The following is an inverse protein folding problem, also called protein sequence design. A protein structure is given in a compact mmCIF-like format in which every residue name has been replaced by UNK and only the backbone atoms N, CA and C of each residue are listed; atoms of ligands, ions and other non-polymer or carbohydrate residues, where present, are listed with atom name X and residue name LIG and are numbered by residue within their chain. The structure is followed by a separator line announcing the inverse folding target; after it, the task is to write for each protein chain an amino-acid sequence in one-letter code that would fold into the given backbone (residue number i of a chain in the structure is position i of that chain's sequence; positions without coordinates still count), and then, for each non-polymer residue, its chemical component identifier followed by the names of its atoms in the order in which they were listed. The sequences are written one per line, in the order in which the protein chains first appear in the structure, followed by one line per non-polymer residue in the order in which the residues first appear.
data_IF_975582156999
#
_entry.id   IF_975582156999
#
_cell.length_a   1.000
_cell.length_b   1.000
_cell.length_c   1.000
_cell.angle_alpha   90.00
_cell.angle_beta   90.00
_cell.angle_gamma   90.00
#
_symmetry.space_group_name_H-M   'P 1'
#
loop_
_entity.id
_entity.type
_entity.pdbx_description
1 polymer ?
#
# COMPACT_ATOMS: atom_id res chain seq x y z
N UNK A 1 10.03 52.85 -36.15
CA UNK A 1 11.01 51.48 -35.34
C UNK A 1 10.85 50.44 -34.46
N UNK A 2 10.13 50.96 -33.59
CA UNK A 2 10.17 50.39 -32.14
C UNK A 2 8.64 49.44 -32.52
N UNK A 3 7.74 49.44 -33.07
CA UNK A 3 6.57 48.44 -33.44
C UNK A 3 6.92 47.44 -34.17
N UNK A 4 7.53 47.41 -35.01
CA UNK A 4 8.42 45.89 -35.52
C UNK A 4 8.69 44.94 -34.02
N UNK A 5 9.79 45.53 -33.63
CA UNK A 5 10.23 44.74 -32.15
C UNK A 5 9.03 44.44 -31.67
N UNK A 6 8.32 44.97 -30.85
CA UNK A 6 6.67 44.47 -30.05
C UNK A 6 6.12 43.36 -30.71
N UNK A 7 6.31 42.75 -32.06
CA UNK A 7 4.93 41.96 -32.64
C UNK A 7 6.20 40.85 -32.81
N UNK A 8 7.25 40.74 -32.68
CA UNK A 8 8.64 40.08 -32.80
C UNK A 8 8.50 39.06 -31.22
N UNK A 9 8.36 39.84 -30.35
CA UNK A 9 9.20 39.08 -29.11
C UNK A 9 7.12 38.12 -28.94
N UNK A 10 5.81 39.08 -29.31
CA UNK A 10 4.45 38.06 -29.16
C UNK A 10 4.79 36.96 -30.04
N UNK A 11 5.40 37.03 -31.18
CA UNK A 11 5.57 35.79 -31.58
C UNK A 11 6.20 34.11 -31.31
N UNK A 12 7.45 35.01 -30.77
CA UNK A 12 8.19 34.21 -29.97
C UNK A 12 7.17 33.84 -28.22
N UNK A 13 7.05 34.76 -27.76
CA UNK A 13 6.11 34.04 -26.49
C UNK A 13 5.15 33.22 -26.62
N UNK A 14 3.84 33.61 -27.77
CA UNK A 14 3.19 32.64 -28.76
C UNK A 14 3.80 31.13 -29.08
N UNK A 15 4.99 31.07 -29.74
CA UNK A 15 5.30 29.67 -30.10
C UNK A 15 6.04 29.51 -28.95
N UNK A 16 6.65 29.82 -27.74
CA UNK A 16 7.21 29.24 -26.79
C UNK A 16 5.85 28.54 -26.04
N UNK A 17 5.12 29.44 -25.92
CA UNK A 17 3.83 28.60 -25.06
C UNK A 17 3.11 27.54 -25.74
N UNK A 18 3.09 27.59 -27.53
CA UNK A 18 2.41 26.50 -28.12
C UNK A 18 3.27 25.32 -27.71
N UNK A 19 4.91 25.66 -28.11
CA UNK A 19 5.65 24.60 -27.84
C UNK A 19 5.92 23.54 -26.25
N UNK A 20 5.47 24.79 -24.84
CA UNK A 20 5.03 24.37 -23.93
C UNK A 20 3.70 23.30 -23.64
N UNK A 21 2.96 23.76 -24.45
CA UNK A 21 1.16 22.88 -24.56
C UNK A 21 1.83 21.47 -25.50
N UNK A 22 2.55 21.95 -26.23
CA UNK A 22 3.13 20.45 -26.82
C UNK A 22 4.01 19.24 -26.79
N UNK A 23 4.83 20.30 -25.69
CA UNK A 23 5.29 18.70 -24.60
C UNK A 23 4.47 18.41 -24.01
N UNK A 24 3.70 19.09 -23.02
CA UNK A 24 2.35 18.51 -21.93
C UNK A 24 1.59 17.56 -23.03
N UNK A 25 1.72 17.66 -24.31
CA UNK A 25 1.01 16.43 -25.23
C UNK A 25 1.78 15.28 -25.24
N UNK A 26 3.01 15.31 -25.74
CA UNK A 26 3.72 14.53 -26.18
C UNK A 26 4.93 13.26 -25.07
N UNK A 27 4.37 13.72 -23.79
CA UNK A 27 4.92 12.99 -22.69
C UNK A 27 4.63 11.53 -22.06
N UNK A 28 3.65 10.80 -22.84
CA UNK A 28 3.26 9.49 -22.37
C UNK A 28 4.28 8.35 -23.58
N UNK A 29 5.18 8.10 -22.63
CA UNK A 29 6.29 7.07 -23.84
C UNK A 29 5.36 5.79 -23.53
N UNK A 30 5.68 5.01 -24.64
CA UNK A 30 4.72 3.56 -24.34
C UNK A 30 4.40 2.49 -23.09
N UNK A 31 5.54 3.22 -22.28
CA UNK A 31 5.67 1.83 -20.76
C UNK A 31 4.64 3.20 -19.74
N UNK A 32 4.10 4.10 -20.17
CA UNK A 32 3.21 4.95 -19.22
C UNK A 32 1.95 4.94 -19.56
N UNK A 33 1.03 4.15 -20.41
CA UNK A 33 -0.15 3.92 -20.58
C UNK A 33 -0.96 2.32 -19.16
N UNK A 34 -1.93 3.29 -19.32
CA UNK A 34 -2.70 2.81 -18.19
C UNK A 34 -4.11 2.48 -18.43
N UNK A 35 -4.64 2.80 -19.37
CA UNK A 35 -5.70 2.43 -20.39
C UNK A 35 -5.66 2.26 -21.74
N UNK A 36 -6.18 0.96 -21.85
CA UNK A 36 -5.94 -0.24 -23.26
C UNK A 36 -7.42 -0.52 -23.70
N UNK A 37 -8.28 0.75 -24.15
CA UNK A 37 -9.50 0.68 -24.53
C UNK A 37 -9.56 -0.17 -25.74
N UNK A 38 -9.65 -1.26 -26.19
CA UNK A 38 -9.36 -1.85 -27.65
C UNK A 38 -11.12 -2.10 -27.90
N UNK A 39 -11.98 -2.01 -26.94
CA UNK A 39 -13.31 -2.07 -26.97
C UNK A 39 -13.96 -0.67 -27.32
N UNK A 40 -13.35 0.63 -27.60
CA UNK A 40 -13.74 1.57 -27.77
C UNK A 40 -15.33 1.92 -26.42
N UNK A 41 -15.03 1.47 -25.38
CA UNK A 41 -15.90 2.10 -24.50
C UNK A 41 -15.56 3.01 -23.82
N UNK A 42 -14.88 4.12 -24.13
CA UNK A 42 -14.62 5.37 -23.40
C UNK A 42 -14.67 5.88 -24.31
N UNK A 43 -14.70 7.54 -24.30
CA UNK A 43 -14.28 8.39 -25.33
C UNK A 43 -13.13 8.68 -25.07
N UNK A 44 -12.36 9.66 -26.45
CA UNK A 44 -11.12 10.19 -25.85
C UNK A 44 -10.61 10.76 -25.23
N UNK A 45 -11.81 11.84 -24.62
CA UNK A 45 -11.53 12.69 -23.70
C UNK A 45 -12.06 11.66 -21.98
N UNK A 46 -12.85 10.63 -22.00
CA UNK A 46 -12.88 9.74 -20.76
C UNK A 46 -11.47 9.17 -20.79
N UNK A 47 -11.06 8.58 -21.87
CA UNK A 47 -9.93 7.87 -21.48
C UNK A 47 -8.41 8.61 -21.26
N UNK A 48 -8.43 9.76 -22.17
CA UNK A 48 -7.00 10.83 -21.06
C UNK A 48 -7.72 10.98 -19.46
N UNK A 49 -8.77 11.44 -19.38
CA UNK A 49 -9.08 11.88 -17.74
C UNK A 49 -8.61 10.66 -16.89
N UNK A 50 -8.96 9.17 -17.69
CA UNK A 50 -8.97 7.96 -16.66
C UNK A 50 -7.32 7.76 -16.84
N UNK A 51 -6.99 8.04 -18.23
CA UNK A 51 -5.06 8.31 -17.89
C UNK A 51 -4.54 8.75 -17.08
N UNK A 52 -4.89 9.99 -16.68
CA UNK A 52 -4.30 10.75 -16.00
C UNK A 52 -4.80 10.17 -14.25
N UNK A 53 -6.12 10.31 -13.99
CA UNK A 53 -6.03 9.61 -12.59
C UNK A 53 -5.41 8.27 -12.33
N UNK A 54 -5.69 6.98 -13.20
CA UNK A 54 -4.64 6.52 -12.82
C UNK A 54 -3.04 6.78 -12.73
N UNK A 55 -2.66 7.47 -13.77
CA UNK A 55 -1.70 7.93 -13.19
C UNK A 55 -1.15 8.64 -11.67
N UNK A 56 -1.67 9.43 -11.78
CA UNK A 56 -2.16 10.04 -10.03
C UNK A 56 -1.85 9.48 -9.30
N UNK A 57 -3.31 8.61 -9.27
CA UNK A 57 -3.26 7.80 -7.74
C UNK A 57 -2.09 6.67 -7.72
N UNK A 58 -1.78 6.17 -8.87
CA UNK A 58 -0.61 5.07 -9.12
C UNK A 58 0.70 5.86 -8.53
N UNK A 59 1.12 6.90 -8.84
CA UNK A 59 1.87 7.77 -8.05
C UNK A 59 1.89 7.91 -6.50
N UNK A 60 0.83 8.40 -6.08
CA UNK A 60 0.22 8.47 -4.85
C UNK A 60 0.72 7.24 -3.68
N UNK A 61 -0.23 6.51 -4.57
CA UNK A 61 -0.09 4.89 -3.95
C UNK A 61 0.76 4.00 -3.44
N UNK A 62 1.89 4.16 -4.89
CA UNK A 62 3.02 3.68 -5.05
C UNK A 62 2.35 2.26 -5.12
N UNK A 63 1.66 1.83 -6.17
CA UNK A 63 1.01 0.91 -6.64
C UNK A 63 0.32 1.44 -8.50
N UNK A 64 0.63 0.40 -8.69
CA UNK A 64 0.21 0.70 -10.71
C UNK A 64 -1.44 0.15 -10.67
N UNK A 65 -1.96 0.95 -11.46
CA UNK A 65 -3.25 0.80 -11.43
C UNK A 65 -3.81 1.01 -13.08
N UNK A 66 -3.83 -0.15 -13.76
CA UNK A 66 -4.27 0.27 -15.65
C UNK A 66 -5.42 -0.59 -15.36
N UNK A 67 -6.60 -0.54 -16.15
CA UNK A 67 -7.60 -1.20 -17.13
C UNK A 67 -7.36 -1.33 -18.07
N UNK A 68 -7.72 -2.64 -19.12
CA UNK A 68 -7.71 -2.69 -20.61
C UNK A 68 -9.66 -3.49 -20.49
N UNK A 69 -9.59 -3.19 -21.86
CA UNK A 69 -11.23 -3.63 -22.53
C UNK A 69 -10.67 -4.71 -23.79
N UNK A 70 -11.56 -5.69 -23.57
CA UNK A 70 -11.24 -6.59 -24.78
C UNK A 70 -12.47 -7.69 -25.03
N UNK A 71 -12.50 -7.85 -26.43
CA UNK A 71 -13.54 -9.25 -27.28
C UNK A 71 -13.37 -10.31 -26.48
N UNK A 72 -12.13 -10.74 -26.78
CA UNK A 72 -11.00 -12.57 -26.22
C UNK A 72 -10.79 -12.09 -25.63
N UNK A 73 -10.23 -13.15 -24.68
CA UNK A 73 -9.12 -14.10 -24.07
C UNK A 73 -7.92 -14.68 -24.74
N UNK A 74 -8.04 -15.18 -25.98
CA UNK A 74 -7.69 -15.48 -26.86
C UNK A 74 -7.22 -17.07 -26.32
N UNK A 75 -8.60 -17.36 -25.88
CA UNK A 75 -8.36 -19.00 -25.89
C UNK A 75 -7.99 -19.54 -24.26
N UNK A 76 -7.71 -18.25 -23.11
CA UNK A 76 -7.31 -18.55 -22.32
C UNK A 76 -7.91 -17.96 -21.20
N UNK A 77 -8.00 -18.57 -19.77
CA UNK A 77 -9.11 -18.09 -19.02
C UNK A 77 -8.97 -16.45 -18.35
N UNK A 78 -9.69 -16.18 -17.99
CA UNK A 78 -9.69 -14.90 -17.25
C UNK A 78 -8.41 -14.42 -16.59
N UNK A 79 -8.68 -15.10 -15.90
CA UNK A 79 -7.19 -14.56 -15.03
C UNK A 79 -5.68 -15.20 -15.46
N UNK A 80 -5.73 -16.15 -16.15
CA UNK A 80 -4.29 -16.72 -17.18
C UNK A 80 -4.20 -15.18 -18.02
N UNK A 81 -5.62 -14.46 -18.52
CA UNK A 81 -5.14 -13.79 -19.82
C UNK A 81 -4.92 -12.17 -18.77
N UNK A 82 -5.53 -12.16 -18.12
CA UNK A 82 -4.93 -10.74 -16.78
C UNK A 82 -3.43 -10.67 -16.26
N UNK A 83 -3.08 -11.80 -15.66
CA UNK A 83 -1.81 -12.47 -15.27
C UNK A 83 -1.09 -12.07 -16.42
N UNK A 84 -0.73 -12.61 -17.77
CA UNK A 84 -0.17 -12.65 -18.62
C UNK A 84 0.10 -10.88 -18.82
N UNK A 85 -0.93 -10.50 -19.44
CA UNK A 85 -1.27 -9.02 -19.65
C UNK A 85 -0.78 -7.89 -18.82
N UNK A 86 -0.55 -8.52 -17.15
CA UNK A 86 0.15 -7.55 -16.53
C UNK A 86 1.88 -7.79 -16.59
N UNK A 87 2.61 -9.03 -16.36
CA UNK A 87 3.64 -9.09 -16.97
C UNK A 87 4.44 -8.61 -17.94
N UNK A 88 3.40 -8.88 -19.40
CA UNK A 88 3.80 -8.60 -20.32
C UNK A 88 3.93 -7.10 -20.52
N UNK A 89 3.62 -6.34 -19.96
CA UNK A 89 3.16 -4.91 -19.45
C UNK A 89 4.18 -4.13 -18.62
N UNK A 90 4.70 -5.26 -17.68
CA UNK A 90 5.69 -4.58 -16.61
C UNK A 90 4.78 -4.32 -15.53
N UNK A 91 3.30 -4.09 -15.53
CA UNK A 91 3.09 -2.79 -14.23
C UNK A 91 3.49 -3.18 -13.09
N UNK A 92 3.73 -2.55 -12.63
CA UNK A 92 3.75 -2.28 -11.35
C UNK A 92 5.60 -2.30 -10.72
N UNK A 93 6.41 -2.01 -12.38
CA UNK A 93 8.21 -1.99 -11.71
C UNK A 93 8.62 -1.25 -11.56
N UNK A 94 8.12 0.34 -11.45
CA UNK A 94 8.25 1.00 -10.66
C UNK A 94 7.75 1.23 -9.18
N UNK A 95 7.21 -0.01 -8.41
CA UNK A 95 6.39 -0.02 -7.23
C UNK A 95 6.53 -1.28 -6.81
N UNK A 96 7.98 -2.09 -6.85
CA UNK A 96 7.96 -3.47 -6.09
C UNK A 96 6.93 -4.21 -6.75
N UNK A 97 6.75 -4.17 -8.05
CA UNK A 97 5.76 -5.13 -8.79
C UNK A 97 4.58 -5.05 -8.26
N UNK A 98 4.10 -4.04 -7.36
CA UNK A 98 2.78 -3.79 -6.67
C UNK A 98 1.59 -3.11 -7.79
N UNK A 99 0.77 -3.05 -7.86
CA UNK A 99 -0.08 -3.51 -8.89
C UNK A 99 -1.59 -4.20 -8.99
N UNK A 100 -2.76 -3.18 -9.29
CA UNK A 100 -3.83 -3.89 -9.98
C UNK A 100 -4.65 -3.86 -11.30
N UNK A 101 -4.71 -4.61 -11.92
CA UNK A 101 -5.21 -4.67 -13.37
C UNK A 101 -6.61 -5.07 -12.98
N UNK A 102 -7.96 -4.04 -13.93
CA UNK A 102 -8.71 -4.54 -14.49
C UNK A 102 -8.63 -4.66 -15.77
N UNK A 103 -9.28 -6.35 -15.82
CA UNK A 103 -9.90 -6.94 -17.52
C UNK A 103 -11.21 -6.82 -17.56
N UNK A 104 -11.93 -6.05 -18.80
CA UNK A 104 -13.29 -6.52 -19.20
C UNK A 104 -13.23 -6.92 -20.37
N UNK A 105 -14.06 -8.03 -20.09
CA UNK A 105 -13.98 -8.91 -21.66
C UNK A 105 -15.55 -8.59 -21.69
N UNK A 106 -16.01 -7.73 -23.21
CA UNK A 106 -17.34 -7.43 -23.77
C UNK A 106 -18.28 -8.60 -23.98
N UNK A 107 -17.62 -9.51 -24.53
CA UNK A 107 -18.26 -10.36 -25.24
C UNK A 107 -19.10 -11.43 -24.49
N UNK A 108 -17.95 -11.60 -23.46
CA UNK A 108 -18.34 -13.10 -22.45
C UNK A 108 -18.90 -12.23 -21.53
N UNK A 109 -19.09 -10.77 -21.69
CA UNK A 109 -19.43 -9.97 -20.12
C UNK A 109 -18.92 -10.42 -18.78
N UNK A 110 -17.70 -10.78 -18.77
CA UNK A 110 -16.47 -11.07 -17.61
C UNK A 110 -15.55 -10.33 -17.43
N UNK A 111 -15.73 -9.78 -15.99
CA UNK A 111 -14.64 -9.13 -15.45
C UNK A 111 -13.78 -9.67 -14.73
N UNK A 112 -11.97 -9.58 -14.69
CA UNK A 112 -11.04 -10.31 -14.00
C UNK A 112 -10.23 -8.78 -13.02
N UNK A 113 -10.27 -8.94 -12.07
CA UNK A 113 -8.55 -8.37 -11.28
C UNK A 113 -8.00 -8.82 -10.99
N UNK A 114 -6.60 -8.46 -11.44
CA UNK A 114 -5.48 -9.18 -11.29
C UNK A 114 -4.86 -8.26 -10.58
N UNK A 115 -4.15 -8.73 -9.54
CA UNK A 115 -3.40 -7.84 -8.55
C UNK A 115 -2.00 -8.48 -8.16
N UNK A 116 -0.70 -8.15 -7.98
CA UNK A 116 0.71 -8.35 -7.98
C UNK A 116 1.32 -7.52 -6.94
N UNK A 117 2.87 -8.17 -5.96
CA UNK A 117 3.62 -7.55 -5.78
C UNK A 117 2.97 -7.81 -4.23
N UNK A 118 3.13 -6.56 -3.15
CA UNK A 118 2.66 -6.31 -1.94
C UNK A 118 0.57 -6.42 -1.76
N UNK A 119 0.15 -5.98 -3.36
CA UNK A 119 -1.23 -5.92 -3.09
C UNK A 119 -1.81 -6.89 -2.58
N UNK A 120 -1.71 -8.06 -2.97
CA UNK A 120 -2.11 -9.58 -2.08
C UNK A 120 -2.20 -9.65 -0.70
N UNK A 121 -1.43 -8.80 -0.20
CA UNK A 121 -1.21 -9.05 1.32
C UNK A 121 -2.47 -8.27 1.91
N UNK A 122 -2.97 -7.26 1.40
CA UNK A 122 -3.64 -5.77 1.85
C UNK A 122 -5.00 -6.31 1.10
N UNK A 123 -5.43 -6.99 0.48
CA UNK A 123 -6.19 -7.29 -0.59
C UNK A 123 -7.00 -8.75 -0.24
N UNK A 124 -8.06 -9.10 0.38
CA UNK A 124 -8.64 -9.95 0.97
C UNK A 124 -9.29 -10.78 -0.25
N UNK A 125 -9.66 -11.81 -0.32
CA UNK A 125 -10.69 -12.20 -1.36
C UNK A 125 -12.10 -11.93 -0.96
N UNK A 126 -12.42 -11.62 0.09
CA UNK A 126 -13.79 -10.52 0.56
C UNK A 126 -13.84 -9.62 -0.62
N UNK A 127 -12.82 -8.75 -0.17
CA UNK A 127 -12.45 -7.56 -0.75
C UNK A 127 -12.45 -7.53 -2.36
N UNK A 128 -11.68 -8.07 -2.93
CA UNK A 128 -11.99 -8.85 -4.40
C UNK A 128 -13.30 -9.06 -4.87
N UNK A 129 -13.98 -9.58 -4.24
CA UNK A 129 -15.54 -9.90 -4.74
C UNK A 129 -16.27 -8.99 -4.46
N UNK A 130 -16.10 -8.02 -3.65
CA UNK A 130 -16.59 -6.97 -3.32
C UNK A 130 -16.69 -6.03 -4.83
N UNK A 131 -15.15 -5.97 -5.07
CA UNK A 131 -14.79 -5.16 -6.13
C UNK A 131 -15.38 -5.65 -7.26
N UNK A 132 -15.52 -6.95 -7.72
CA UNK A 132 -15.93 -7.65 -8.83
C UNK A 132 -17.33 -7.27 -8.57
N UNK A 133 -18.10 -7.73 -7.33
CA UNK A 133 -19.61 -7.19 -7.74
C UNK A 133 -20.31 -6.25 -7.82
N UNK A 134 -19.15 -5.31 -7.31
CA UNK A 134 -19.39 -3.88 -7.62
C UNK A 134 -19.29 -2.61 -9.14
N UNK A 135 -17.78 -3.44 -9.39
CA UNK A 135 -18.05 -3.53 -11.13
C UNK A 135 -18.71 -3.84 -11.79
N UNK A 136 -19.20 -4.86 -11.75
CA UNK A 136 -20.10 -5.93 -12.29
C UNK A 136 -21.43 -5.30 -12.52
N UNK A 137 -21.61 -4.34 -11.36
CA UNK A 137 -22.93 -3.69 -11.03
C UNK A 137 -23.04 -2.87 -12.24
N UNK A 138 -22.07 -1.81 -12.43
CA UNK A 138 -21.68 -0.56 -13.43
C UNK A 138 -21.89 -1.35 -14.76
N UNK A 139 -20.79 -2.13 -15.19
CA UNK A 139 -20.85 -2.93 -16.44
C UNK A 139 -22.29 -3.02 -16.58
N UNK A 140 -23.18 -3.61 -15.92
CA UNK A 140 -24.34 -4.27 -16.13
C UNK A 140 -25.63 -3.17 -16.74
N UNK A 141 -24.89 -2.03 -16.41
CA UNK A 141 -25.78 -1.48 -16.52
C UNK A 141 -24.84 0.23 -17.21
N UNK A 142 -24.28 -0.40 -17.93
CA UNK A 142 -23.59 0.33 -19.51
C UNK A 142 -22.52 1.14 -18.85
N UNK A 143 -22.43 1.87 -17.55
CA UNK A 143 -21.64 2.53 -16.75
C UNK A 143 -20.40 2.44 -16.59
N UNK A 144 -19.93 2.19 -17.91
CA UNK A 144 -18.16 2.09 -17.62
C UNK A 144 -17.33 2.94 -17.37
N UNK A 145 -17.66 4.16 -17.36
CA UNK A 145 -17.13 5.01 -16.75
C UNK A 145 -17.25 5.16 -15.06
N UNK A 146 -18.63 4.88 -14.94
CA UNK A 146 -18.68 4.37 -13.63
C UNK A 146 -17.73 3.53 -12.70
N UNK A 147 -17.91 2.24 -13.51
CA UNK A 147 -16.95 1.10 -13.11
C UNK A 147 -15.39 0.99 -12.81
N UNK A 148 -15.01 2.02 -14.12
CA UNK A 148 -13.61 2.39 -14.31
C UNK A 148 -13.29 3.66 -12.75
N UNK A 149 -14.27 4.46 -12.31
CA UNK A 149 -13.57 5.57 -11.14
C UNK A 149 -13.96 4.48 -9.99
N UNK A 150 -14.56 3.84 -9.97
CA UNK A 150 -15.25 3.04 -8.68
C UNK A 150 -14.14 1.91 -8.15
N UNK A 151 -13.40 1.07 -9.50
CA UNK A 151 -12.07 0.67 -9.41
C UNK A 151 -11.28 1.57 -8.49
N UNK A 152 -10.71 2.63 -9.38
CA UNK A 152 -9.60 3.66 -9.00
C UNK A 152 -9.77 4.12 -7.32
N UNK A 153 -11.23 4.02 -7.24
CA UNK A 153 -11.52 5.01 -5.54
C UNK A 153 -12.02 4.01 -4.50
N UNK A 154 -11.91 2.65 -4.82
CA UNK A 154 -11.70 1.80 -4.11
C UNK A 154 -10.62 1.38 -3.78
N UNK A 155 -9.83 1.36 -4.79
CA UNK A 155 -8.37 0.93 -4.39
C UNK A 155 -7.41 2.11 -3.97
N UNK A 156 -7.93 3.57 -3.98
CA UNK A 156 -6.87 4.38 -3.70
C UNK A 156 -7.65 4.59 -1.92
N UNK A 157 -8.98 4.40 -1.84
CA UNK A 157 -9.12 4.42 -0.02
C UNK A 157 -8.29 3.56 0.72
N UNK A 158 -8.85 2.19 0.09
CA UNK A 158 -8.37 0.80 0.83
C UNK A 158 -6.55 0.58 0.89
N UNK A 159 -6.06 1.09 -0.39
CA UNK A 159 -4.37 1.09 -0.17
C UNK A 159 -3.88 2.31 0.41
N UNK A 160 -4.17 3.24 0.45
CA UNK A 160 -3.78 4.72 1.41
C UNK A 160 -4.27 4.37 3.03
N UNK A 161 -5.21 3.85 3.56
CA UNK A 161 -5.10 3.32 4.79
C UNK A 161 -3.77 2.09 5.04
N UNK A 162 -3.61 1.78 4.35
CA UNK A 162 -2.52 0.40 4.63
C UNK A 162 -0.82 1.59 4.76
N UNK A 163 -0.49 2.16 3.46
CA UNK A 163 0.33 2.98 3.45
C UNK A 163 1.08 4.09 4.34
N UNK A 164 -0.42 4.61 4.95
CA UNK A 164 -0.50 5.46 5.95
C UNK A 164 0.15 4.54 7.36
N UNK A 165 -0.67 3.41 7.32
CA UNK A 165 -0.13 2.80 8.92
C UNK A 165 0.91 2.42 8.94
N UNK A 166 1.96 2.08 7.27
CA UNK A 166 2.97 0.86 7.29
C UNK A 166 3.66 2.54 7.47
N UNK A 167 3.84 3.72 6.95
CA UNK A 167 4.47 4.70 7.10
C UNK A 167 4.35 5.49 8.46
N UNK A 168 3.90 5.50 8.95
CA UNK A 168 4.27 5.64 10.58
C UNK A 168 4.86 5.01 11.40
N UNK A 169 4.28 3.18 11.30
CA UNK A 169 4.56 2.19 12.20
C UNK A 169 5.98 1.74 11.80
N UNK A 170 6.56 1.75 10.70
CA UNK A 170 7.65 1.56 9.90
C UNK A 170 8.99 2.44 9.94
N UNK A 171 8.46 3.84 10.46
CA UNK A 171 9.20 5.24 10.49
C UNK A 171 10.29 5.05 11.63
N UNK A 172 11.36 4.45 11.65
CA UNK A 172 12.29 3.98 12.85
C UNK A 172 12.32 5.29 13.99
N UNK A 173 11.99 6.94 13.35
CA UNK A 173 12.04 8.12 14.16
C UNK A 173 11.38 7.95 15.15
N UNK A 174 10.14 7.61 14.65
CA UNK A 174 8.57 7.88 15.22
C UNK A 174 8.21 6.73 16.32
N UNK A 175 8.90 5.07 15.79
CA UNK A 175 9.60 3.99 17.04
C UNK A 175 10.55 4.70 18.34
N UNK A 176 11.21 5.39 17.84
CA UNK A 176 12.31 5.76 18.93
C UNK A 176 11.23 6.99 19.72
N UNK A 177 10.93 7.33 19.43
CA UNK A 177 9.89 9.16 19.76
C UNK A 177 9.14 8.51 21.05
N UNK A 178 8.36 7.06 20.35
CA UNK A 178 7.13 6.34 21.33
C UNK A 178 8.00 5.35 22.54
N UNK A 179 9.10 4.81 21.87
CA UNK A 179 9.79 4.23 23.07
C UNK A 179 10.77 5.21 24.11
N UNK A 180 11.25 6.64 23.78
CA UNK A 180 11.31 7.20 24.60
C UNK A 180 10.45 8.09 25.75
N UNK A 181 9.38 8.03 25.26
CA UNK A 181 8.04 8.54 26.00
C UNK A 181 7.63 7.68 27.09
N UNK A 182 7.58 6.44 26.06
CA UNK A 182 6.97 5.28 26.82
C UNK A 182 8.04 5.00 27.93
N UNK A 183 9.35 5.09 28.06
CA UNK A 183 10.46 4.20 29.25
C UNK A 183 10.36 5.71 29.83
N UNK A 184 10.07 7.11 29.42
CA UNK A 184 10.11 8.34 30.52
C UNK A 184 8.99 8.30 31.29
N UNK A 185 7.95 7.29 31.02
CA UNK A 185 6.54 7.13 31.68
C UNK A 185 7.11 6.33 32.80
N UNK A 186 7.92 4.93 32.34
CA UNK A 186 8.00 3.69 33.33
C UNK A 186 9.32 4.39 34.59
N UNK A 187 10.13 5.20 33.95
CA UNK A 187 10.95 5.88 34.83
C UNK A 187 9.87 6.60 36.07
N UNK A 188 9.46 7.62 35.45
CA UNK A 188 8.71 8.77 35.95
C UNK A 188 7.57 7.68 37.52
N UNK A 189 7.33 6.39 37.25
CA UNK A 189 6.69 5.64 37.83
C UNK A 189 7.10 4.94 38.71
N UNK A 190 8.25 4.58 38.17
CA UNK A 190 9.00 4.08 39.43
C UNK A 190 9.88 4.78 40.51
N UNK A 191 9.86 6.25 39.68
CA UNK A 191 10.56 7.32 40.68
C UNK A 191 9.87 7.65 41.88
N UNK A 192 8.25 7.71 41.43
CA UNK A 192 7.38 8.10 42.46
C UNK A 192 7.14 6.93 43.72
N UNK A 193 6.97 5.87 42.92
CA UNK A 193 6.44 4.40 43.58
C UNK A 193 7.53 4.64 44.88
N UNK A 194 8.92 4.61 44.61
CA UNK A 194 10.16 4.57 45.50
C UNK A 194 10.92 5.19 46.62
N UNK A 195 9.77 5.91 46.75
CA UNK A 195 10.20 6.98 47.68
C UNK A 195 10.04 5.54 48.96
N UNK A 196 10.62 4.91 49.41
CA UNK A 196 10.89 3.76 50.29
C UNK A 196 11.30 5.15 51.68
N UNK A 197 10.18 5.08 52.58
CA UNK A 197 10.85 6.20 53.94
C UNK A 197 11.46 5.23 54.72
N UNK A 198 13.04 5.49 54.36
CA UNK A 198 13.94 4.31 55.28
C UNK A 198 13.14 4.79 56.75
N UNK A 199 12.41 4.35 57.23
CA UNK A 199 11.90 4.41 58.67
C UNK A 199 12.54 3.72 59.78
N UNK A 200 13.60 2.58 59.15
CA UNK A 200 14.84 2.15 59.86
C UNK A 200 16.52 2.76 60.02
N UNK A 201 16.51 3.36 60.59
CA UNK A 201 18.19 3.39 60.66
C UNK A 201 18.88 2.53 61.39
N UNK A 202 20.37 2.15 61.42
CA UNK A 202 21.03 1.60 62.09
C UNK A 202 21.10 1.53 63.92
N UNK A 203 20.63 2.39 64.31
CA UNK A 203 20.38 3.13 65.31
C UNK A 203 18.84 2.52 65.82
N UNK A 204 18.29 1.88 64.99
CA UNK A 204 17.01 1.54 65.71
C UNK A 204 16.92 0.00 66.15
N UNK A 205 18.32 -0.78 65.37
CA UNK A 205 18.60 -1.90 66.15
C UNK A 205 20.00 -2.30 66.91
N UNK A 206 20.63 -1.54 67.27
CA UNK A 206 21.67 -1.11 68.07
C UNK A 206 22.05 -0.65 69.18
N UNK A 207 21.71 -0.83 70.06
CA UNK A 207 21.72 -0.70 71.51
C UNK A 207 23.27 -0.33 71.63
N UNK A 208 23.49 0.80 71.59
CA UNK A 208 25.24 1.19 72.49
C UNK A 208 26.35 0.64 72.20
N UNK A 209 26.50 0.79 70.69
CA UNK A 209 28.23 -0.50 70.59
C UNK A 209 28.88 -1.62 70.72
N UNK A 210 27.29 -2.57 71.27
CA UNK A 210 27.97 -4.08 71.80
C UNK A 210 27.69 -4.76 70.87
N UNK A 211 27.04 -4.76 69.39
CA UNK A 211 26.73 -5.81 68.47
C UNK A 211 28.09 -6.23 67.94
N UNK A 212 28.23 -7.24 67.97
CA UNK A 212 29.62 -8.22 67.32
C UNK A 212 28.86 -9.16 66.77
N UNK A 213 29.22 -9.47 65.15
CA UNK A 213 29.23 -9.90 64.27
C UNK A 213 29.97 -11.37 64.75
N UNK A 214 29.48 -12.33 64.92
CA UNK A 214 30.47 -13.62 65.93
C UNK A 214 29.99 -14.83 64.45
N UNK A 215 29.54 -14.92 63.43
CA UNK A 215 29.56 -15.32 62.11
C UNK A 215 28.45 -14.75 61.38
N UNK A 216 29.63 -15.05 59.89
CA UNK A 216 28.84 -14.83 58.39
C UNK A 216 29.23 -15.65 57.64
N UNK A 217 27.82 -16.53 57.39
CA UNK A 217 27.76 -17.34 56.20
C UNK A 217 26.80 -17.38 55.56
N UNK A 218 27.22 -17.24 54.34
CA UNK A 218 26.48 -16.84 52.67
C UNK A 218 26.14 -18.61 52.53
N UNK A 219 24.86 -18.58 52.76
CA UNK A 219 24.61 -19.80 52.26
C UNK A 219 23.78 -19.67 50.62
N UNK A 220 24.03 -20.17 49.56
CA UNK A 220 23.64 -19.63 48.41
C UNK A 220 22.21 -21.08 48.41
N UNK A 221 21.16 -20.80 48.22
CA UNK A 221 19.95 -21.35 48.48
C UNK A 221 18.91 -21.72 47.12
N UNK A 222 19.07 -21.47 46.08
CA UNK A 222 18.87 -22.05 44.97
C UNK A 222 18.66 -20.87 43.44
N UNK A 223 19.30 -21.39 42.62
CA UNK A 223 18.89 -20.38 41.48
C UNK A 223 17.77 -21.27 40.57
N UNK A 224 16.58 -20.45 40.91
CA UNK A 224 15.49 -21.00 40.02
C UNK A 224 15.47 -21.13 38.29
N UNK A 225 16.01 -21.16 37.06
CA UNK A 225 15.83 -20.18 36.10
C UNK A 225 14.77 -21.18 35.55
N UNK A 226 13.61 -20.53 35.25
CA UNK A 226 12.19 -21.10 34.59
C UNK A 226 12.37 -20.18 32.64
N UNK A 227 12.65 -20.93 31.61
CA UNK A 227 12.52 -20.88 30.05
C UNK A 227 11.02 -21.11 30.02
N UNK A 228 10.67 -19.98 29.58
CA UNK A 228 8.99 -20.20 28.70
C UNK A 228 9.32 -19.84 27.82
N UNK A 229 9.38 -21.15 26.53
CA UNK A 229 8.88 -21.46 25.31
C UNK A 229 7.97 -20.26 25.15
N UNK A 230 8.51 -19.41 23.99
CA UNK A 230 7.70 -18.29 23.65
C UNK A 230 7.08 -18.90 22.06
N UNK A 231 5.83 -19.63 22.40
CA UNK A 231 5.14 -20.25 20.73
C UNK A 231 4.74 -18.55 19.65
N UNK A 232 5.71 -18.24 18.86
CA UNK A 232 5.50 -17.51 17.96
C UNK A 232 4.28 -18.12 17.00
N UNK A 233 3.33 -17.25 17.65
CA UNK A 233 1.78 -17.19 16.84
C UNK A 233 2.23 -16.87 15.65
N UNK A 234 2.15 -17.72 14.43
CA UNK A 234 1.96 -17.29 13.50
C UNK A 234 0.73 -16.50 13.31
N UNK A 235 0.63 -15.44 13.34
CA UNK A 235 -0.67 -14.26 12.77
C UNK A 235 -0.50 -15.14 11.27
N UNK A 236 -1.25 -15.26 10.53
CA UNK A 236 -1.65 -15.78 9.26
C UNK A 236 -2.78 -14.10 9.11
N UNK A 237 -1.58 -13.16 8.70
CA UNK A 237 -2.76 -11.95 8.04
C UNK A 237 -3.47 -12.51 7.28
N UNK A 238 -4.77 -11.73 7.36
CA UNK A 238 -5.60 -11.98 6.30
C UNK A 238 -5.30 -11.34 4.95
N UNK A 239 -4.67 -12.22 4.57
CA UNK A 239 -3.82 -11.80 2.95
C UNK A 239 -5.09 -12.87 2.20
N UNK A 240 -5.46 -11.65 0.49
CA UNK A 240 -6.19 -12.77 -0.50
C UNK A 240 -5.30 -13.79 -0.96
N UNK A 241 -6.17 -14.42 -1.41
CA UNK A 241 -5.37 -16.20 -1.96
C UNK A 241 -4.69 -15.26 -2.93
N UNK A 242 -3.21 -16.11 -3.68
CA UNK A 242 -2.40 -16.13 -4.55
C UNK A 242 -2.12 -17.31 -5.43
N UNK A 243 -1.75 -17.14 -6.72
CA UNK A 243 -1.62 -17.89 -7.44
C UNK A 243 0.01 -17.80 -8.20
N UNK A 244 0.56 -18.22 -9.17
CA UNK A 244 1.59 -18.31 -10.07
C UNK A 244 0.56 -18.36 -11.05
N UNK A 245 1.69 -17.07 -12.05
CA UNK A 245 1.11 -16.77 -13.68
C UNK A 245 2.53 -17.83 -14.31
N UNK A 246 2.25 -17.36 -15.88
CA UNK A 246 3.23 -18.53 -16.59
C UNK A 246 4.37 -17.73 -16.51
N UNK A 247 4.37 -16.53 -16.35
CA UNK A 247 5.53 -16.06 -16.32
C UNK A 247 6.23 -16.73 -14.35
N UNK A 248 5.97 -16.59 -13.64
CA UNK A 248 6.48 -17.17 -12.85
C UNK A 248 6.21 -15.99 -11.83
N UNK A 249 5.54 -15.19 -11.99
CA UNK A 249 5.08 -13.49 -10.92
C UNK A 249 4.06 -14.42 -9.89
N UNK A 250 3.60 -14.13 -8.75
CA UNK A 250 3.06 -14.24 -7.79
C UNK A 250 1.52 -13.18 -7.99
N UNK A 251 0.51 -13.76 -8.74
CA UNK A 251 -0.73 -12.91 -8.38
C UNK A 251 -1.67 -12.94 -7.26
N UNK A 252 -3.28 -12.44 -6.92
CA UNK A 252 -3.96 -12.24 -6.38
C UNK A 252 -5.04 -11.95 -7.38
N UNK A 253 -6.31 -12.06 -7.21
CA UNK A 253 -7.66 -11.93 -8.21
C UNK A 253 -8.35 -12.47 -7.83
N UNK A 254 -9.74 -11.74 -8.55
CA UNK A 254 -10.70 -12.90 -8.88
C UNK A 254 -11.64 -11.87 -9.96
N UNK A 255 -12.58 -13.19 -10.47
CA UNK A 255 -13.49 -12.66 -11.37
C UNK A 255 -14.56 -13.27 -11.68
N UNK A 256 -15.35 -12.22 -11.93
CA UNK A 256 -17.28 -12.60 -12.44
C UNK A 256 -17.34 -12.38 -13.60
N UNK A 257 -18.94 -12.55 -13.94
CA UNK A 257 -20.05 -12.21 -14.79
C UNK A 257 -20.72 -10.92 -14.38
N UNK A 258 -20.75 -10.20 -15.41
CA UNK A 258 -22.09 -9.33 -15.64
C UNK A 258 -23.29 -8.83 -16.42
#
# INVERSE_FOLDING_TARGET
MITKKKNKYKKITILAILAVVFISICGFTENDQRVYDYEDLYTEEQEQNLEQKLYETSKDLKCELAIVTVDDFDGKSSQDYADDFYDEHKFGSDFDETGFLLVINMNERELYISNAGEAPNYFTDDMIDEMVSSIGSYLADSDYIGAANWFISYVDKNMWEVNYNEGIMSNWVVQLFIAIVVSGIIVLVLAHGNKSKMTVGSATYMKDNKSKVLQKSDLFIRTTTVSQKIESSSNSGGGGSTHTSSSGSTHGGGGGKF
#
